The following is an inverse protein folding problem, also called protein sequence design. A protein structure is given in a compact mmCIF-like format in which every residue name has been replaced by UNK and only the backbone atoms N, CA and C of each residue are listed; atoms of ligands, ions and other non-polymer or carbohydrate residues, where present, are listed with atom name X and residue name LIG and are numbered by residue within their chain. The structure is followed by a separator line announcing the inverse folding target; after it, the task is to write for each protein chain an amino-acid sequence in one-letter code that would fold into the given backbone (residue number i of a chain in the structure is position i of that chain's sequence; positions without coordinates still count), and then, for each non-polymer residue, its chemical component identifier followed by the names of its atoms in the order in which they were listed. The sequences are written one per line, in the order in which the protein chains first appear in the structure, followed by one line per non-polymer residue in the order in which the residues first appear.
data_IF_509328198039
#
_entry.id   IF_509328198039
#
_cell.length_a   1.000
_cell.length_b   1.000
_cell.length_c   1.000
_cell.angle_alpha   90.00
_cell.angle_beta   90.00
_cell.angle_gamma   90.00
#
_symmetry.space_group_name_H-M   'P 1'
#
loop_
_entity.id
_entity.type
_entity.pdbx_description
1 polymer ?
#
# COMPACT_ATOMS: atom_id res chain seq x y z
N UNK A 1 11.76 2.28 -13.93
CA UNK A 1 12.94 1.88 -13.46
C UNK A 1 12.58 0.52 -12.67
N UNK A 2 13.78 -0.69 -12.37
CA UNK A 2 13.31 -1.81 -11.28
C UNK A 2 12.85 -1.12 -10.11
N UNK A 3 12.06 -1.37 -9.40
CA UNK A 3 12.03 -1.73 -8.35
C UNK A 3 13.01 -2.45 -7.03
N UNK A 4 13.32 -1.18 -6.12
CA UNK A 4 14.79 -1.88 -5.75
C UNK A 4 14.17 -2.51 -4.61
N UNK A 5 14.48 -3.64 -4.27
CA UNK A 5 14.07 -3.67 -2.80
C UNK A 5 13.25 -5.44 -2.87
N UNK A 6 13.15 -6.28 -1.58
CA UNK A 6 12.90 -7.54 -1.51
C UNK A 6 11.22 -8.18 -2.14
N UNK A 7 10.44 -6.94 -2.20
CA UNK A 7 9.18 -7.10 -2.10
C UNK A 7 8.90 -6.44 -4.03
N UNK A 8 9.43 -7.70 -4.52
CA UNK A 8 9.02 -7.72 -6.03
C UNK A 8 7.81 -9.19 -6.38
N UNK A 9 7.48 -8.48 -7.80
CA UNK A 9 7.15 -10.19 -8.94
C UNK A 9 6.06 -10.83 -7.80
N UNK A 10 5.92 -12.49 -7.14
CA UNK A 10 5.23 -12.84 -7.28
C UNK A 10 5.10 -12.07 -5.70
N UNK A 11 6.05 -12.11 -4.73
CA UNK A 11 6.29 -11.63 -3.61
C UNK A 11 4.80 -10.78 -3.58
N UNK A 12 5.28 -9.65 -3.98
CA UNK A 12 4.35 -8.48 -4.26
C UNK A 12 2.84 -8.15 -4.55
N UNK A 13 3.02 -9.60 -5.70
CA UNK A 13 1.00 -9.87 -5.56
C UNK A 13 1.03 -10.45 -4.66
N UNK A 14 1.58 -11.51 -3.93
CA UNK A 14 0.69 -12.09 -2.75
C UNK A 14 0.99 -11.43 -1.92
N UNK A 15 1.64 -10.44 -1.21
CA UNK A 15 1.73 -9.04 -0.55
C UNK A 15 0.01 -8.72 -0.41
N UNK A 16 0.07 -7.89 -1.90
CA UNK A 16 -1.68 -7.26 -2.05
C UNK A 16 -2.79 -8.14 -1.72
N UNK A 17 -2.21 -9.13 -2.52
CA UNK A 17 -3.50 -9.57 -2.31
C UNK A 17 -3.71 -10.71 -0.56
N UNK A 18 -2.69 -10.65 -0.17
CA UNK A 18 -3.23 -10.87 1.20
C UNK A 18 -3.74 -9.94 2.11
N UNK A 19 -2.84 -8.75 2.42
CA UNK A 19 -3.60 -7.30 2.32
C UNK A 19 -4.88 -6.80 2.26
N UNK A 20 -5.33 -7.15 0.76
CA UNK A 20 -7.01 -7.30 0.79
C UNK A 20 -8.14 -7.98 1.38
N UNK A 21 -7.02 -9.28 1.17
CA UNK A 21 -8.07 -9.96 2.27
C UNK A 21 -8.44 -9.89 3.76
N UNK A 22 -6.93 -9.10 4.61
CA UNK A 22 -7.29 -8.54 5.75
C UNK A 22 -8.44 -7.28 5.46
N UNK A 23 -8.08 -6.35 4.91
CA UNK A 23 -8.74 -5.03 5.13
C UNK A 23 -10.15 -5.50 4.90
N UNK A 24 -10.89 -6.55 3.95
CA UNK A 24 -12.21 -7.19 4.12
C UNK A 24 -12.81 -7.77 5.01
N UNK A 25 -11.93 -7.90 5.80
CA UNK A 25 -12.02 -8.73 7.29
C UNK A 25 -12.25 -7.59 7.86
N UNK A 26 -11.67 -6.77 8.03
CA UNK A 26 -11.43 -5.34 8.92
C UNK A 26 -13.21 -4.29 8.71
N UNK A 27 -13.52 -4.51 7.16
CA UNK A 27 -15.02 -4.16 6.50
C UNK A 27 -14.69 -3.25 5.59
N UNK A 28 -13.69 -3.02 5.11
CA UNK A 28 -13.14 -2.30 3.80
C UNK A 28 -13.72 -2.87 2.69
N UNK A 29 -14.49 -2.22 1.89
CA UNK A 29 -15.18 -2.49 0.54
C UNK A 29 -14.54 -2.10 -0.57
N UNK A 30 -13.45 -2.49 -1.16
CA UNK A 30 -12.44 -1.82 -2.02
C UNK A 30 -11.99 -2.89 -3.31
N UNK A 31 -10.73 -2.41 -4.47
CA UNK A 31 -10.60 -3.45 -5.22
C UNK A 31 -9.60 -3.73 -5.38
N UNK A 32 -9.42 -4.65 -5.25
CA UNK A 32 -7.83 -5.63 -5.12
C UNK A 32 -6.79 -4.98 -5.49
N UNK A 33 -6.91 -4.11 -6.76
CA UNK A 33 -5.83 -3.08 -7.85
C UNK A 33 -6.04 -1.87 -7.35
N UNK A 34 -6.73 -2.08 -6.33
CA UNK A 34 -6.54 -0.08 -5.66
C UNK A 34 -5.30 -0.96 -4.77
N UNK A 35 -5.06 -1.82 -3.96
CA UNK A 35 -3.76 -2.13 -2.61
C UNK A 35 -2.75 -2.05 -3.95
N UNK A 36 -2.79 -3.11 -4.45
CA UNK A 36 -1.42 -2.64 -5.33
C UNK A 36 -0.88 -1.14 -6.25
N UNK A 37 -1.94 -0.42 -6.32
CA UNK A 37 -1.79 0.84 -6.74
C UNK A 37 -1.02 1.71 -5.48
N UNK A 38 -1.85 1.20 -4.09
CA UNK A 38 -0.91 2.05 -3.45
C UNK A 38 0.06 2.12 -3.17
N UNK A 39 1.04 0.71 -3.23
CA UNK A 39 1.96 0.05 -2.62
C UNK A 39 2.95 0.30 -3.68
N UNK A 40 2.57 0.14 -5.49
CA UNK A 40 3.39 1.09 -6.01
C UNK A 40 3.73 2.72 -5.60
N UNK A 41 2.37 3.22 -6.04
CA UNK A 41 2.85 4.63 -6.04
C UNK A 41 3.60 4.97 -4.78
N UNK A 42 3.51 3.88 -3.51
CA UNK A 42 4.51 4.40 -2.48
C UNK A 42 6.00 4.00 -2.58
N UNK A 43 6.08 3.09 -3.59
CA UNK A 43 7.65 2.73 -3.92
C UNK A 43 8.11 3.76 -5.43
N UNK A 44 7.34 4.40 -6.12
CA UNK A 44 7.65 5.10 -7.25
C UNK A 44 8.03 6.50 -6.43
N UNK A 45 7.47 6.57 -5.66
CA UNK A 45 7.71 8.37 -5.15
C UNK A 45 9.06 7.76 -3.87
N UNK A 46 9.58 6.38 -3.32
CA UNK A 46 10.72 6.44 -2.67
C UNK A 46 10.42 6.79 -1.32
N UNK A 47 8.89 6.53 -0.86
CA UNK A 47 9.10 6.96 0.14
C UNK A 47 8.54 5.98 1.57
N UNK A 48 9.16 5.12 1.31
CA UNK A 48 8.62 3.74 2.10
C UNK A 48 9.30 3.38 3.39
N UNK A 49 10.14 4.29 3.31
CA UNK A 49 10.77 4.49 4.89
C UNK A 49 10.62 5.82 5.63
N UNK A 50 9.63 6.26 5.40
CA UNK A 50 8.85 7.50 6.73
C UNK A 50 7.78 7.11 7.13
N UNK A 51 7.54 7.45 8.07
CA UNK A 51 6.40 7.34 8.89
C UNK A 51 5.13 6.96 8.00
N UNK A 52 4.26 5.97 8.62
CA UNK A 52 3.38 5.48 8.02
C UNK A 52 2.10 6.60 7.45
N UNK A 53 1.90 8.08 9.25
CA UNK A 53 0.96 8.63 8.78
C UNK A 53 1.24 9.81 7.58
N UNK A 54 2.82 10.37 7.50
CA UNK A 54 3.17 10.84 6.29
C UNK A 54 3.35 10.18 5.26
N UNK A 55 3.58 9.03 4.74
CA UNK A 55 3.07 8.35 3.12
C UNK A 55 1.82 8.25 3.39
N UNK A 56 0.97 8.11 3.90
CA UNK A 56 -0.82 7.91 3.54
C UNK A 56 -1.32 9.79 3.29
N UNK A 57 -0.60 11.06 4.11
CA UNK A 57 -0.84 12.13 3.47
C UNK A 57 -0.17 12.40 2.20
N UNK A 58 0.91 11.40 1.59
CA UNK A 58 1.34 12.44 0.67
C UNK A 58 1.15 11.19 -0.44
N UNK A 59 0.16 9.93 -0.14
CA UNK A 59 -0.19 9.23 -1.61
C UNK A 59 -1.44 9.56 -1.80
N UNK A 60 -2.38 10.06 -0.37
CA UNK A 60 -3.91 11.21 -0.68
C UNK A 60 -3.48 12.11 -1.68
N UNK A 61 -2.97 13.42 -1.51
CA UNK A 61 -2.04 14.31 -1.98
C UNK A 61 -2.04 13.63 -3.56
N UNK A 62 -0.97 13.11 -3.81
CA UNK A 62 -0.81 12.32 -5.39
C UNK A 62 -1.67 11.73 -5.94
N UNK A 63 -2.63 10.70 -5.44
CA UNK A 63 -4.12 10.18 -5.88
C UNK A 63 -5.16 11.30 -6.04
N UNK A 64 -5.15 12.33 -5.35
CA UNK A 64 -6.17 13.62 -5.74
C UNK A 64 -5.40 14.57 -7.20
N UNK A 65 -4.17 14.45 -7.19
CA UNK A 65 -3.76 15.51 -8.32
C UNK A 65 -3.56 14.98 -9.54
N UNK A 66 -3.25 13.55 -9.25
CA UNK A 66 -3.60 12.44 -10.32
C UNK A 66 -5.08 12.36 -10.72
N UNK A 67 -6.27 12.58 -10.32
CA UNK A 67 -7.14 12.38 -10.52
C UNK A 67 -7.88 10.77 -10.19
N UNK A 68 -7.59 9.97 -9.25
CA UNK A 68 -7.62 8.80 -9.07
C UNK A 68 -8.44 8.87 -7.93
N UNK A 69 -9.71 7.93 -8.14
CA UNK A 69 -10.71 7.80 -7.22
C UNK A 69 -11.06 6.43 -7.19
N UNK A 70 -11.51 6.20 -5.90
CA UNK A 70 -12.14 4.87 -5.51
C UNK A 70 -13.79 5.07 -5.47
N UNK A 71 -14.73 3.90 -5.83
CA UNK A 71 -15.88 3.85 -5.57
C UNK A 71 -16.21 2.93 -5.08
N UNK A 72 -16.87 3.57 -3.64
CA UNK A 72 -18.22 4.38 -4.10
C UNK A 72 -17.77 5.45 -2.46
N UNK A 73 -16.04 5.09 -1.89
CA UNK A 73 -15.43 5.65 -0.67
C UNK A 73 -13.81 6.45 -1.84
N UNK A 74 -13.36 7.62 -1.09
CA UNK A 74 -12.32 8.32 -1.70
C UNK A 74 -11.33 7.56 -0.96
N UNK A 75 -10.15 7.70 -1.57
CA UNK A 75 -8.91 7.30 -1.25
C UNK A 75 -8.33 8.17 -0.52
N UNK A 76 -8.73 7.72 0.66
CA UNK A 76 -8.42 9.00 1.68
C UNK A 76 -6.83 8.43 2.38
N UNK A 77 -5.93 9.09 3.45
CA UNK A 77 -4.81 8.71 4.56
C UNK A 77 -5.54 7.64 5.25
N UNK A 78 -6.86 7.64 6.28
CA UNK A 78 -7.08 6.75 6.92
C UNK A 78 -6.82 4.81 6.32
N UNK A 79 -7.41 4.76 4.91
CA UNK A 79 -7.63 3.80 3.99
C UNK A 79 -6.12 3.48 3.55
N UNK A 80 -5.48 4.19 3.04
CA UNK A 80 -3.76 3.99 2.56
C UNK A 80 -2.94 3.71 4.11
N UNK A 81 -3.35 4.25 5.30
CA UNK A 81 -2.30 3.79 6.24
C UNK A 81 -2.89 2.73 6.68
N UNK A 82 -4.08 2.50 6.54
CA UNK A 82 -4.61 0.83 6.90
C UNK A 82 -4.01 -0.23 5.94
N UNK A 83 -3.82 0.01 5.04
CA UNK A 83 -2.92 -0.91 3.80
C UNK A 83 -1.37 -0.93 4.16
N UNK A 84 -0.80 -0.09 4.27
CA UNK A 84 0.33 0.13 4.97
C UNK A 84 1.01 -0.75 6.18
N UNK A 85 -0.33 -0.35 7.32
CA UNK A 85 0.15 -0.62 8.38
C UNK A 85 -0.07 -2.73 8.68
N UNK A 86 -0.67 -3.51 6.86
CA UNK A 86 -0.99 -4.49 6.64
C UNK A 86 -0.14 -4.85 6.22
N UNK A 87 0.75 -4.22 5.38
CA UNK A 87 2.03 -4.36 4.62
C UNK A 87 3.00 -4.69 5.52
N UNK A 88 3.20 -3.49 6.60
CA UNK A 88 4.22 -4.28 7.74
C UNK A 88 3.64 -4.98 8.39
N UNK A 89 3.09 -5.93 8.84
CA UNK A 89 3.05 -6.88 9.41
C UNK A 89 3.03 -8.37 8.65
N UNK A 90 2.60 -8.37 7.26
CA UNK A 90 2.92 -9.22 6.02
C UNK A 90 4.79 -9.12 6.42
N UNK A 91 5.22 -7.87 5.88
CA UNK A 91 6.57 -8.45 5.60
C UNK A 91 7.31 -8.85 7.09
N UNK A 92 6.78 -8.49 8.27
CA UNK A 92 7.13 -8.83 9.54
C UNK A 92 7.01 -10.62 9.23
N UNK A 93 6.26 -11.26 8.85
CA UNK A 93 5.84 -12.85 8.71
C UNK A 93 6.65 -13.27 7.88
N UNK A 94 7.32 -12.08 6.72
CA UNK A 94 8.15 -13.22 5.89
C UNK A 94 10.01 -12.59 6.35
N UNK A 95 9.90 -11.74 7.39
CA UNK A 95 11.12 -11.63 8.15
C UNK A 95 11.81 -10.32 7.50
N UNK A 96 11.32 -9.66 6.45
CA UNK A 96 11.71 -8.36 5.78
C UNK A 96 11.31 -7.24 6.38
N UNK A 97 12.39 -6.14 6.33
CA UNK A 97 12.23 -4.90 6.89
C UNK A 97 12.00 -4.04 5.65
N UNK A 98 10.75 -2.97 6.05
CA UNK A 98 10.29 -2.14 5.00
C UNK A 98 11.73 -1.44 4.31
N UNK A 99 12.46 -1.19 4.95
CA UNK A 99 13.73 -0.46 4.39
C UNK A 99 14.23 -1.62 3.23
N UNK A 100 14.47 -2.52 3.41
CA UNK A 100 14.51 -3.54 2.26
C UNK A 100 13.44 -3.97 1.34
N UNK A 101 12.34 -3.71 1.43
CA UNK A 101 11.18 -4.00 0.79
C UNK A 101 11.12 -3.34 -0.49
#
# INVERSE_FOLDING_TARGET
MPLTGKLQGELFTECAGWIWEQLQEDGYQLQGELVELILETERELAVHTRPLDEIAQLLEDEFRVRGIKAEPFGIEAPLIRAVLEWEEDFLGFAGISRAES
#
